data_IF_784451459667
#
_entry.id   IF_784451459667
#
_cell.length_a   1.000
_cell.length_b   1.000
_cell.length_c   1.000
_cell.angle_alpha   90.00
_cell.angle_beta   90.00
_cell.angle_gamma   90.00
#
_symmetry.space_group_name_H-M   'P 1'
#
loop_
_entity.id
_entity.type
_entity.pdbx_description
1 polymer ?
#
# COMPACT_ATOMS: atom_id res chain seq x y z
N UNK A 1 -0.48 -39.48 -1.48
CA UNK A 1 -0.09 -38.59 -1.02
C UNK A 1 0.26 -37.68 -2.31
N UNK A 2 -0.18 -36.40 -2.90
CA UNK A 2 0.87 -36.18 -4.15
C UNK A 2 1.54 -34.89 -3.39
N UNK A 3 2.95 -35.27 -4.31
CA UNK A 3 3.76 -34.12 -3.46
C UNK A 3 4.01 -33.25 -4.24
N UNK A 4 2.91 -32.35 -4.32
CA UNK A 4 3.48 -30.83 -5.05
C UNK A 4 4.09 -30.05 -4.74
N UNK A 5 5.71 -29.92 -5.61
CA UNK A 5 6.69 -29.26 -5.15
C UNK A 5 6.56 -27.69 -4.52
N UNK A 6 6.99 -27.01 -3.07
CA UNK A 6 6.24 -25.87 -2.98
C UNK A 6 6.74 -24.63 -4.65
N UNK A 7 5.58 -24.26 -4.42
CA UNK A 7 6.18 -23.19 -5.27
C UNK A 7 7.43 -22.22 -5.07
N UNK A 8 8.52 -21.60 -6.09
CA UNK A 8 9.61 -21.29 -6.04
C UNK A 8 8.74 -19.68 -5.58
N UNK A 9 9.44 -19.64 -4.19
CA UNK A 9 9.44 -18.72 -3.50
C UNK A 9 10.06 -17.35 -4.79
N UNK A 10 9.16 -15.95 -4.26
CA UNK A 10 9.81 -15.05 -5.41
C UNK A 10 10.25 -13.42 -4.55
N UNK A 11 11.60 -13.47 -4.35
CA UNK A 11 12.28 -12.72 -3.28
C UNK A 11 12.75 -11.48 -4.25
N UNK A 12 12.93 -10.04 -3.25
CA UNK A 12 13.96 -8.93 -3.93
C UNK A 12 15.07 -9.62 -4.77
N UNK A 13 15.40 -8.78 -5.91
CA UNK A 13 16.80 -9.05 -6.22
C UNK A 13 17.52 -7.44 -5.70
N UNK A 14 18.27 -7.53 -4.62
CA UNK A 14 18.85 -6.59 -4.32
C UNK A 14 19.77 -5.58 -5.40
N UNK A 15 20.42 -6.54 -6.30
CA UNK A 15 21.41 -6.19 -7.52
C UNK A 15 20.52 -5.63 -8.55
N UNK A 16 19.32 -6.13 -9.14
CA UNK A 16 18.37 -5.36 -9.79
C UNK A 16 17.84 -3.61 -9.43
N UNK A 17 16.93 -4.35 -8.00
CA UNK A 17 16.74 -2.77 -7.30
C UNK A 17 17.66 -1.81 -7.43
N UNK A 18 19.01 -1.93 -6.79
CA UNK A 18 19.80 -0.90 -6.70
C UNK A 18 20.12 -0.46 -8.01
N UNK A 19 19.97 -0.87 -8.82
CA UNK A 19 20.53 -0.94 -10.06
C UNK A 19 19.32 0.11 -10.42
N UNK A 20 18.32 -0.21 -10.56
CA UNK A 20 16.67 0.64 -10.82
C UNK A 20 16.65 2.16 -10.11
N UNK A 21 16.94 1.85 -8.82
CA UNK A 21 17.55 3.49 -7.58
C UNK A 21 18.20 4.05 -8.56
N UNK A 22 19.78 3.33 -8.40
CA UNK A 22 20.81 4.38 -9.30
C UNK A 22 20.38 5.07 -10.68
N UNK A 23 19.67 4.19 -11.21
CA UNK A 23 19.18 4.62 -12.80
C UNK A 23 18.32 5.98 -12.88
N UNK A 24 17.60 5.82 -11.83
CA UNK A 24 16.27 6.56 -11.65
C UNK A 24 16.74 7.93 -10.96
N UNK A 25 17.68 8.10 -10.05
CA UNK A 25 18.23 8.90 -9.17
C UNK A 25 19.44 9.55 -9.68
N UNK A 26 20.22 9.02 -10.58
CA UNK A 26 21.42 9.62 -11.77
C UNK A 26 22.54 9.48 -10.64
N UNK A 27 22.14 8.96 -9.41
CA UNK A 27 23.50 8.71 -8.65
C UNK A 27 24.20 7.37 -8.57
N UNK A 28 25.44 6.99 -7.71
CA UNK A 28 25.79 5.87 -6.75
C UNK A 28 25.51 5.97 -5.30
N UNK A 29 24.65 4.59 -4.53
CA UNK A 29 24.69 4.43 -3.60
C UNK A 29 25.90 3.76 -3.18
N UNK A 30 26.48 5.03 -1.79
CA UNK A 30 27.71 4.88 -1.34
C UNK A 30 27.79 3.91 -0.28
N UNK A 31 29.09 2.97 -0.09
CA UNK A 31 29.12 2.10 0.60
C UNK A 31 28.05 1.84 2.08
N UNK A 32 27.97 1.19 2.96
CA UNK A 32 27.10 1.34 4.09
C UNK A 32 25.28 1.80 3.68
N UNK A 33 25.30 2.60 2.60
CA UNK A 33 24.04 3.19 2.66
C UNK A 33 22.91 2.53 2.23
N UNK A 34 21.51 2.40 2.97
CA UNK A 34 20.30 1.47 2.85
C UNK A 34 19.35 2.52 1.99
N UNK A 35 18.25 1.73 1.61
CA UNK A 35 17.56 1.99 0.70
C UNK A 35 16.25 1.18 0.49
N UNK A 36 15.22 1.43 0.63
CA UNK A 36 14.05 0.92 0.78
C UNK A 36 13.37 0.71 -0.82
N UNK A 37 12.37 -0.89 -0.94
CA UNK A 37 11.84 -1.32 -2.06
C UNK A 37 10.44 -2.02 -1.58
N UNK A 38 9.87 -1.30 -2.10
CA UNK A 38 7.99 -1.10 -2.31
C UNK A 38 7.43 -1.21 -3.42
N UNK A 39 7.54 -2.88 -3.07
CA UNK A 39 7.10 -3.26 -4.82
C UNK A 39 5.43 -3.91 -4.63
N UNK A 40 4.30 -3.15 -4.86
CA UNK A 40 3.19 -3.74 -5.51
C UNK A 40 2.80 -4.45 -6.66
N UNK A 41 3.16 -5.65 -6.74
CA UNK A 41 2.42 -6.45 -8.11
C UNK A 41 1.29 -6.27 -8.21
N UNK A 42 0.69 -7.31 -9.06
CA UNK A 42 -0.96 -7.91 -9.50
C UNK A 42 -1.36 -8.50 -8.15
N UNK A 43 -0.97 -9.25 -7.28
CA UNK A 43 -1.03 -10.21 -7.09
C UNK A 43 -0.30 -10.67 -5.67
N UNK A 44 0.78 -9.79 -5.24
CA UNK A 44 1.38 -9.30 -4.53
C UNK A 44 2.14 -8.38 -3.98
N UNK A 45 2.48 -8.07 -2.55
CA UNK A 45 3.27 -6.81 -2.34
C UNK A 45 4.47 -7.18 -1.86
N UNK A 46 6.14 -6.73 -2.57
CA UNK A 46 6.90 -7.28 -1.70
C UNK A 46 7.34 -5.56 -0.84
N UNK A 47 8.17 -5.83 0.23
CA UNK A 47 8.78 -4.50 1.47
C UNK A 47 10.44 -5.26 1.50
N UNK A 48 11.01 -4.62 1.23
CA UNK A 48 12.48 -5.13 1.32
C UNK A 48 13.43 -3.61 2.01
N UNK A 49 14.25 -3.78 2.98
CA UNK A 49 14.97 -2.84 2.59
C UNK A 49 16.79 -3.77 2.48
N UNK A 50 17.73 -2.84 1.44
CA UNK A 50 18.71 -3.29 0.74
C UNK A 50 19.87 -2.66 1.27
N UNK A 51 20.96 -3.22 1.54
CA UNK A 51 21.85 -2.31 2.28
C UNK A 51 23.15 -2.62 1.29
N UNK A 52 23.99 -1.33 0.73
CA UNK A 52 25.35 -1.70 0.23
C UNK A 52 26.59 -2.40 1.02
N UNK A 53 27.18 -3.17 0.85
CA UNK A 53 27.86 -3.48 1.85
C UNK A 53 29.17 -3.65 0.76
N UNK A 54 29.72 -3.15 0.83
CA UNK A 54 31.59 -3.17 0.07
C UNK A 54 30.60 -2.83 -1.54
N UNK A 55 30.70 -4.03 -1.81
CA UNK A 55 30.45 -4.30 -4.00
C UNK A 55 29.22 -4.96 -4.26
N UNK A 56 28.40 -5.12 -3.04
CA UNK A 56 27.54 -6.59 -3.01
C UNK A 56 26.07 -5.03 -1.93
N UNK A 57 25.15 -5.48 -2.63
CA UNK A 57 23.91 -5.32 -2.46
C UNK A 57 23.15 -6.71 -1.35
N UNK A 58 22.84 -6.34 -0.59
CA UNK A 58 21.96 -7.20 0.16
C UNK A 58 20.97 -6.79 0.80
N UNK A 59 19.67 -7.63 1.16
CA UNK A 59 18.21 -7.80 1.85
C UNK A 59 18.82 -7.71 3.46
N UNK A 60 18.54 -6.61 4.07
CA UNK A 60 18.40 -7.10 5.33
C UNK A 60 17.44 -7.46 6.06
N UNK A 61 15.85 -7.05 5.59
CA UNK A 61 14.93 -7.65 6.19
C UNK A 61 14.16 -7.25 4.87
N UNK A 62 12.99 -8.41 4.49
CA UNK A 62 12.48 -8.45 3.42
C UNK A 62 10.67 -9.37 3.95
N UNK A 63 9.24 -8.26 3.42
CA UNK A 63 8.33 -9.23 3.90
C UNK A 63 7.63 -9.10 2.82
N UNK A 64 6.17 -10.05 2.81
CA UNK A 64 5.72 -10.50 1.09
C UNK A 64 3.83 -10.48 1.37
N UNK A 65 3.21 -9.92 1.14
CA UNK A 65 1.47 -9.93 1.21
C UNK A 65 1.22 -10.26 0.46
N UNK A 66 -0.15 -10.89 0.43
CA UNK A 66 -0.75 -11.14 -0.71
C UNK A 66 -1.56 -10.12 -1.01
N UNK A 67 -1.38 -8.94 -1.32
CA UNK A 67 -1.94 -7.61 -1.56
C UNK A 67 -1.52 -7.14 -2.94
N UNK A 68 -2.10 -6.94 -3.67
CA UNK A 68 -2.02 -6.24 -5.07
C UNK A 68 -2.97 -5.25 -5.97
N UNK A 69 -2.79 -5.24 -7.19
CA UNK A 69 -3.79 -4.56 -8.15
C UNK A 69 -5.18 -6.00 -8.14
N UNK A 70 -4.66 -6.78 -7.79
CA UNK A 70 -6.20 -7.82 -8.33
C UNK A 70 -7.58 -7.41 -7.37
N UNK A 71 -6.64 -7.37 -6.03
CA UNK A 71 -7.55 -6.78 -4.76
C UNK A 71 -8.06 -5.62 -5.15
N UNK A 72 -7.39 -4.47 -5.41
CA UNK A 72 -7.97 -3.11 -6.39
C UNK A 72 -8.94 -3.37 -7.28
N UNK A 73 -8.64 -3.62 -8.28
CA UNK A 73 -9.45 -4.33 -9.38
C UNK A 73 -11.14 -4.84 -8.46
N UNK A 74 -10.74 -5.86 -8.05
CA UNK A 74 -12.38 -6.41 -7.12
C UNK A 74 -12.75 -5.38 -6.04
N UNK A 75 -12.07 -4.70 -5.07
CA UNK A 75 -12.78 -3.01 -4.57
C UNK A 75 -13.69 -2.76 -5.63
N UNK A 76 -12.70 -2.08 -6.60
CA UNK A 76 -13.55 -1.75 -7.82
C UNK A 76 -14.88 -2.35 -8.62
N UNK A 77 -14.71 -3.44 -8.59
CA UNK A 77 -15.55 -4.09 -9.45
C UNK A 77 -16.66 -4.30 -8.12
N UNK A 78 -16.93 -4.43 -6.77
CA UNK A 78 -17.52 -3.76 -5.42
C UNK A 78 -18.67 -2.68 -5.94
N UNK A 79 -18.04 -1.29 -5.91
CA UNK A 79 -17.78 -0.14 -5.78
C UNK A 79 -19.49 0.00 -6.89
N UNK A 80 -18.57 -0.83 -8.25
CA UNK A 80 -19.07 -0.39 -9.66
C UNK A 80 -20.63 -0.79 -9.83
N UNK A 81 -20.99 -1.82 -8.92
CA UNK A 81 -22.13 -3.02 -8.90
C UNK A 81 -23.15 -2.57 -7.45
N UNK A 82 -22.36 -1.93 -7.04
CA UNK A 82 -23.49 -1.28 -5.68
C UNK A 82 -23.86 0.56 -6.49
N UNK A 83 -23.29 0.77 -7.56
CA UNK A 83 -23.79 2.33 -7.95
C UNK A 83 -24.99 2.24 -9.09
N UNK A 84 -25.25 0.52 -9.43
CA UNK A 84 -26.13 0.27 -10.99
C UNK A 84 -27.58 -0.73 -10.61
N UNK A 85 -27.13 -0.66 -9.33
CA UNK A 85 -28.40 -1.91 -9.32
C UNK A 85 -29.50 -2.67 -10.18
N UNK A 86 -30.28 -1.28 -10.48
CA UNK A 86 -31.55 -1.41 -11.48
C UNK A 86 -30.91 -1.87 -13.15
N UNK A 87 -29.96 -1.24 -13.29
CA UNK A 87 -29.32 -1.57 -14.95
C UNK A 87 -28.98 -3.03 -14.96
N UNK A 88 -28.48 -3.67 -13.81
CA UNK A 88 -28.12 -5.09 -14.25
C UNK A 88 -28.13 -6.09 -12.94
N UNK A 89 -29.47 -6.04 -12.55
CA UNK A 89 -29.55 -6.73 -11.14
C UNK A 89 -28.75 -8.19 -11.40
N UNK A 90 -29.64 -9.05 -12.57
CA UNK A 90 -28.98 -10.30 -13.26
C UNK A 90 -27.60 -10.50 -13.78
N UNK A 91 -26.81 -9.34 -14.29
CA UNK A 91 -25.66 -9.01 -14.16
C UNK A 91 -24.44 -9.03 -13.51
N UNK A 92 -24.80 -8.47 -12.62
CA UNK A 92 -24.33 -8.21 -11.15
C UNK A 92 -24.12 -9.79 -10.14
N UNK A 93 -25.30 -10.28 -10.01
CA UNK A 93 -25.22 -11.51 -9.01
C UNK A 93 -24.40 -12.62 -10.32
N UNK A 94 -24.37 -12.69 -11.51
CA UNK A 94 -23.28 -13.81 -12.28
C UNK A 94 -22.38 -13.25 -12.21
N UNK A 95 -21.58 -12.16 -12.04
CA UNK A 95 -20.36 -11.89 -12.41
C UNK A 95 -19.98 -11.67 -10.48
N UNK A 96 -20.71 -11.79 -9.71
CA UNK A 96 -20.52 -12.34 -8.04
C UNK A 96 -20.69 -13.76 -8.38
N UNK A 97 -21.62 -14.60 -7.91
CA UNK A 97 -20.89 -16.15 -8.19
C UNK A 97 -21.11 -16.43 -9.81
N UNK A 98 -20.33 -16.73 -10.73
CA UNK A 98 -19.91 -16.76 -11.90
C UNK A 98 -20.13 -18.73 -11.82
N UNK A 99 -21.24 -18.89 -12.06
CA UNK A 99 -21.60 -20.49 -11.93
C UNK A 99 -21.50 -20.93 -13.37
N UNK A 100 -21.58 -20.31 -14.56
CA UNK A 100 -21.32 -20.58 -15.91
C UNK A 100 -19.87 -20.36 -16.22
N UNK A 101 -19.54 -21.00 -17.38
CA UNK A 101 -17.85 -20.52 -17.96
C UNK A 101 -18.45 -19.08 -18.49
N UNK A 102 -19.48 -18.69 -19.38
CA UNK A 102 -20.00 -17.78 -19.85
C UNK A 102 -19.76 -16.36 -18.43
N UNK A 103 -19.91 -16.58 -17.43
CA UNK A 103 -20.26 -15.88 -16.74
C UNK A 103 -18.57 -15.70 -16.09
N UNK A 104 -17.93 -16.65 -16.00
CA UNK A 104 -16.48 -16.55 -15.72
C UNK A 104 -15.76 -15.72 -16.79
N UNK A 105 -15.73 -15.99 -17.67
CA UNK A 105 -15.13 -15.07 -18.91
C UNK A 105 -15.88 -13.55 -19.17
N UNK A 106 -17.20 -13.33 -18.24
CA UNK A 106 -17.85 -12.20 -18.51
C UNK A 106 -16.93 -11.08 -17.55
N UNK A 107 -16.71 -12.11 -16.15
CA UNK A 107 -16.46 -11.60 -14.86
C UNK A 107 -14.84 -10.73 -15.14
N UNK A 108 -14.26 -11.61 -15.75
CA UNK A 108 -12.37 -11.68 -16.37
C UNK A 108 -12.62 -10.68 -17.23
N UNK A 109 -13.13 -10.42 -18.41
CA UNK A 109 -13.72 -9.06 -19.26
C UNK A 109 -13.90 -7.92 -18.78
N UNK A 110 -14.55 -7.91 -17.46
CA UNK A 110 -15.28 -6.66 -16.85
C UNK A 110 -13.50 -6.09 -15.72
N UNK A 111 -13.17 -7.50 -15.11
CA UNK A 111 -11.93 -7.15 -14.56
C UNK A 111 -10.72 -6.33 -14.94
N UNK A 112 -10.58 -6.70 -16.59
CA UNK A 112 -9.82 -6.19 -17.63
C UNK A 112 -10.16 -4.75 -17.75
N UNK A 113 -10.90 -4.52 -17.99
CA UNK A 113 -11.55 -3.35 -18.17
C UNK A 113 -11.88 -2.46 -17.19
N UNK A 114 -11.50 -2.57 -15.45
CA UNK A 114 -11.12 -2.62 -14.53
C UNK A 114 -10.20 -1.85 -13.67
N UNK A 115 -8.70 -3.06 -14.80
CA UNK A 115 -7.32 -3.12 -14.55
C UNK A 115 -7.40 -1.90 -15.51
N UNK A 116 -7.71 -1.50 -16.95
CA UNK A 116 -7.22 -0.82 -17.62
C UNK A 116 -7.66 0.67 -17.92
N UNK A 117 -8.58 1.20 -16.74
CA UNK A 117 -9.36 2.32 -15.93
C UNK A 117 -8.20 2.69 -14.74
N UNK A 118 -8.04 1.65 -13.76
CA UNK A 118 -6.94 2.01 -12.65
C UNK A 118 -6.07 2.42 -13.41
N UNK A 119 -5.45 1.73 -14.00
CA UNK A 119 -4.14 2.13 -14.86
C UNK A 119 -4.10 4.12 -15.86
N UNK A 120 -5.47 3.66 -16.19
CA UNK A 120 -5.86 5.34 -16.82
C UNK A 120 -5.56 6.36 -15.80
N UNK A 121 -6.23 6.35 -14.78
CA UNK A 121 -6.26 7.11 -13.15
C UNK A 121 -4.98 7.23 -12.48
N UNK A 122 -4.05 6.68 -13.21
CA UNK A 122 -2.48 6.61 -12.96
C UNK A 122 -1.80 8.40 -13.41
N UNK A 123 -3.02 8.55 -14.85
CA UNK A 123 -2.32 9.27 -15.35
C UNK A 123 -3.42 10.49 -15.48
N UNK A 124 -4.67 10.81 -15.37
CA UNK A 124 -6.01 11.24 -15.40
C UNK A 124 -6.78 11.25 -13.75
N UNK A 125 -7.65 12.01 -13.96
CA UNK A 125 -8.33 11.99 -12.66
C UNK A 125 -9.42 11.76 -13.03
N UNK A 126 -9.88 11.30 -14.42
CA UNK A 126 -11.00 10.53 -14.71
C UNK A 126 -11.43 9.37 -15.95
N UNK A 127 -12.08 8.85 -16.08
CA UNK A 127 -12.24 7.39 -16.94
C UNK A 127 -13.49 7.03 -17.03
N UNK A 128 -14.25 6.27 -17.88
CA UNK A 128 -15.11 5.93 -18.32
C UNK A 128 -15.45 4.51 -18.39
N UNK A 129 -15.34 3.65 -17.60
CA UNK A 129 -15.60 2.02 -18.35
C UNK A 129 -16.80 1.46 -18.91
N UNK A 130 -17.08 1.17 -19.97
CA UNK A 130 -17.81 0.66 -20.95
C UNK A 130 -18.12 -0.85 -20.82
N UNK A 131 -19.03 -1.02 -19.86
CA UNK A 131 -19.78 -2.39 -19.67
C UNK A 131 -20.88 -3.11 -20.72
N UNK A 132 -20.56 -3.60 -21.74
CA UNK A 132 -20.38 -3.81 -23.16
C UNK A 132 -22.35 -4.63 -23.12
N UNK A 133 -22.04 -5.58 -22.15
CA UNK A 133 -22.72 -6.85 -21.43
C UNK A 133 -24.30 -5.99 -21.49
N UNK A 134 -24.47 -5.17 -20.70
CA UNK A 134 -26.01 -4.12 -20.34
C UNK A 134 -25.87 -3.17 -20.72
N UNK A 135 -24.89 -2.18 -22.07
CA UNK A 135 -24.91 -0.88 -22.52
C UNK A 135 -24.57 -0.09 -21.21
N UNK A 136 -23.89 -0.23 -20.38
CA UNK A 136 -23.78 0.42 -19.37
C UNK A 136 -22.75 1.31 -19.41
N UNK A 137 -22.32 2.90 -19.04
CA UNK A 137 -21.18 3.43 -19.24
C UNK A 137 -20.87 4.03 -17.62
N UNK A 138 -20.13 3.59 -16.93
CA UNK A 138 -19.71 3.84 -15.70
C UNK A 138 -18.48 5.07 -15.71
N UNK A 139 -19.02 6.11 -15.30
CA UNK A 139 -18.09 7.33 -15.33
C UNK A 139 -17.33 6.84 -13.38
N UNK A 140 -16.25 7.04 -13.54
CA UNK A 140 -14.82 7.21 -12.79
C UNK A 140 -13.99 7.95 -12.53
N UNK A 141 -13.53 8.68 -10.89
CA UNK A 141 -12.78 9.59 -11.21
C UNK A 141 -11.74 8.89 -10.20
N UNK A 142 -10.19 9.47 -9.86
CA UNK A 142 -9.19 9.23 -9.40
C UNK A 142 -9.52 8.91 -7.83
N UNK A 143 -10.36 9.85 -7.27
CA UNK A 143 -10.88 10.18 -5.79
C UNK A 143 -11.40 9.26 -5.39
N UNK A 144 -12.94 8.80 -6.38
CA UNK A 144 -13.22 7.66 -5.97
C UNK A 144 -12.98 6.17 -5.78
N UNK A 145 -11.90 6.01 -6.99
CA UNK A 145 -10.91 4.92 -6.86
C UNK A 145 -9.82 4.69 -5.56
N UNK A 146 -9.33 5.73 -5.51
CA UNK A 146 -8.38 5.65 -4.05
C UNK A 146 -8.84 5.74 -3.00
N UNK A 147 -10.18 6.32 -2.60
CA UNK A 147 -10.78 6.15 -1.22
C UNK A 147 -11.13 4.83 -0.74
N UNK A 148 -11.61 4.09 -2.22
CA UNK A 148 -11.28 2.61 -2.16
C UNK A 148 -10.30 1.79 -1.98
N UNK A 149 -9.13 2.30 -1.88
CA UNK A 149 -7.86 1.39 -1.58
C UNK A 149 -7.08 2.05 -0.52
N UNK A 150 -7.62 2.69 0.16
CA UNK A 150 -6.84 3.47 0.56
C UNK A 150 -6.16 3.31 2.25
N UNK A 151 -6.78 1.91 2.80
CA UNK A 151 -6.39 1.00 4.02
C UNK A 151 -5.41 0.03 3.18
N UNK A 152 -5.78 -0.43 1.92
CA UNK A 152 -4.82 -1.45 1.53
C UNK A 152 -3.73 -0.65 1.47
N UNK A 153 -3.73 0.21 0.80
CA UNK A 153 -2.29 0.98 0.48
C UNK A 153 -1.54 1.62 2.02
N UNK A 154 -2.24 1.76 3.17
CA UNK A 154 -1.60 1.99 4.13
C UNK A 154 -1.22 0.81 5.03
N UNK A 155 -1.94 -0.23 5.06
CA UNK A 155 -1.48 -1.40 5.13
C UNK A 155 -0.24 -1.77 4.77
N UNK A 156 -0.25 -1.70 2.93
CA UNK A 156 1.22 -2.01 2.14
C UNK A 156 2.43 -0.82 2.81
N UNK A 157 1.86 0.17 3.39
CA UNK A 157 2.72 1.16 4.04
C UNK A 157 3.11 0.63 5.96
N UNK A 158 2.48 0.38 6.42
CA UNK A 158 2.78 -0.71 7.56
C UNK A 158 3.48 -1.38 7.44
N UNK A 159 3.52 -2.40 6.52
CA UNK A 159 4.26 -3.38 6.35
C UNK A 159 5.69 -3.08 5.67
N UNK A 160 6.15 -1.96 5.20
CA UNK A 160 7.33 -1.26 5.41
C UNK A 160 7.52 -0.58 6.47
N UNK A 161 7.51 -0.35 7.51
CA UNK A 161 7.51 0.42 8.47
C UNK A 161 7.60 -0.66 9.37
N UNK A 162 7.69 -1.57 9.33
CA UNK A 162 7.89 -3.30 10.14
C UNK A 162 8.89 -3.60 9.42
N UNK A 163 9.46 -3.70 8.33
CA UNK A 163 10.73 -4.10 7.43
C UNK A 163 11.49 -2.98 8.00
N UNK A 164 11.80 -1.76 7.86
CA UNK A 164 12.10 -0.35 8.49
C UNK A 164 12.83 -0.57 10.18
N UNK A 165 11.83 -1.20 10.68
CA UNK A 165 12.01 -1.29 12.49
C UNK A 165 12.79 -2.59 12.33
N UNK A 166 12.49 -3.98 11.34
CA UNK A 166 13.26 -4.83 11.63
C UNK A 166 14.74 -4.95 10.94
N UNK A 167 14.63 -3.80 10.05
CA UNK A 167 16.19 -3.77 9.59
C UNK A 167 17.47 -3.08 10.28
N UNK A 168 16.31 -2.36 11.50
CA UNK A 168 17.28 -0.78 12.38
C UNK A 168 17.51 0.17 11.51
N UNK A 169 17.01 0.48 10.58
CA UNK A 169 16.54 1.81 9.20
C UNK A 169 16.03 2.88 9.92
N UNK A 170 16.31 4.03 10.58
CA UNK A 170 15.20 5.33 10.42
C UNK A 170 14.93 5.83 9.06
N UNK A 171 13.63 5.96 8.83
CA UNK A 171 13.27 6.56 7.58
C UNK A 171 14.04 7.64 6.86
N UNK A 172 14.66 8.35 7.56
CA UNK A 172 15.29 9.69 7.39
C UNK A 172 17.22 8.96 7.39
N UNK A 173 16.91 7.86 7.58
CA UNK A 173 18.48 7.52 6.93
C UNK A 173 18.52 6.74 5.75
N UNK A 174 17.39 6.59 5.13
CA UNK A 174 17.51 5.96 3.91
C UNK A 174 18.04 7.06 2.89
N UNK A 175 18.43 6.31 1.47
CA UNK A 175 19.84 7.04 0.77
C UNK A 175 18.21 7.12 -0.81
N UNK A 176 16.95 6.01 -0.43
CA UNK A 176 15.88 6.39 -1.30
C UNK A 176 14.68 5.20 -0.85
N UNK A 177 13.57 5.55 -1.18
CA UNK A 177 12.77 4.93 -1.52
C UNK A 177 12.11 4.16 -3.05
N UNK A 178 12.44 3.30 -3.81
CA UNK A 178 12.07 2.45 -4.55
C UNK A 178 10.97 1.98 -4.83
N UNK A 179 9.93 2.74 -5.62
CA UNK A 179 8.51 1.95 -6.16
C UNK A 179 8.87 1.17 -7.26
N UNK A 180 8.14 0.14 -7.12
CA UNK A 180 8.01 -0.78 -8.39
C UNK A 180 6.91 -1.66 -8.35
N UNK A 181 6.37 -2.16 -9.86
CA UNK A 181 5.42 -2.72 -10.40
C UNK A 181 4.32 -2.02 -10.52
N UNK A 182 3.14 -2.57 -11.05
CA UNK A 182 2.17 -1.97 -11.55
C UNK A 182 1.79 -1.18 -10.96
N UNK A 183 0.71 -1.57 -9.71
CA UNK A 183 -0.01 -0.76 -8.91
C UNK A 183 0.42 0.17 -7.74
N UNK A 184 1.89 -0.06 -7.92
CA UNK A 184 2.67 1.13 -7.22
C UNK A 184 2.37 2.19 -7.61
N UNK A 185 2.04 2.41 -8.65
CA UNK A 185 2.04 3.82 -10.05
C UNK A 185 0.85 3.91 -9.37
N UNK A 186 -0.13 4.08 -8.81
CA UNK A 186 -1.61 4.56 -8.43
C UNK A 186 -1.11 5.78 -7.42
N UNK A 187 -1.47 7.05 -7.41
CA UNK A 187 -0.82 8.41 -7.16
C UNK A 187 -0.62 8.31 -5.60
N UNK A 188 -1.84 8.01 -5.01
CA UNK A 188 -2.20 7.51 -3.63
C UNK A 188 -0.97 6.90 -2.97
N UNK A 189 -0.53 5.70 -3.62
CA UNK A 189 0.82 5.22 -3.06
C UNK A 189 1.97 5.95 -2.88
N UNK A 190 2.83 6.57 -3.80
CA UNK A 190 3.68 7.73 -3.64
C UNK A 190 3.20 8.97 -2.89
N UNK A 191 2.08 9.38 -2.00
CA UNK A 191 1.27 10.35 -1.44
C UNK A 191 1.46 9.46 -0.38
N UNK A 192 0.66 8.48 -0.08
CA UNK A 192 1.07 8.04 1.65
C UNK A 192 2.52 7.57 1.72
N UNK A 193 3.34 7.23 0.91
CA UNK A 193 4.96 6.70 1.34
C UNK A 193 5.34 8.10 1.55
N UNK A 194 5.35 8.99 0.85
CA UNK A 194 6.13 10.54 1.24
C UNK A 194 5.51 11.08 2.51
N UNK A 195 4.51 11.39 2.94
CA UNK A 195 3.55 11.28 4.00
C UNK A 195 4.35 10.74 5.14
N UNK A 196 4.49 9.57 4.74
CA UNK A 196 4.61 8.40 6.53
C UNK A 196 6.21 8.64 6.92
N UNK A 197 7.12 8.34 5.34
CA UNK A 197 8.29 8.67 5.63
C UNK A 197 9.18 9.36 5.86
N UNK A 198 9.33 10.07 5.04
CA UNK A 198 9.10 11.94 4.81
C UNK A 198 10.38 11.96 3.51
N UNK A 199 11.12 10.86 2.73
CA UNK A 199 11.43 10.48 1.81
C UNK A 199 10.51 10.44 0.48
N UNK A 200 11.22 11.20 -0.64
CA UNK A 200 10.40 11.05 -1.80
C UNK A 200 10.89 9.96 -2.54
N UNK A 201 9.30 9.07 -2.81
CA UNK A 201 9.55 7.60 -3.66
C UNK A 201 9.78 7.77 -4.97
N UNK A 202 10.40 6.73 -5.30
CA UNK A 202 11.09 7.27 -6.68
C UNK A 202 10.45 6.14 -7.72
N UNK A 203 10.22 6.04 -8.80
CA UNK A 203 9.40 5.23 -9.26
C UNK A 203 10.72 4.24 -10.34
N UNK A 204 10.47 2.80 -10.33
CA UNK A 204 11.30 2.19 -10.91
C UNK A 204 10.97 2.55 -12.86
N UNK A 205 11.76 2.34 -13.72
CA UNK A 205 11.42 1.97 -14.97
C UNK A 205 10.35 1.41 -15.49
N UNK A 206 9.61 0.91 -16.71
CA UNK A 206 9.01 0.38 -17.06
C UNK A 206 9.65 -0.86 -17.41
N UNK A 207 8.65 -1.89 -16.60
CA UNK A 207 9.09 -3.56 -16.75
C UNK A 207 10.41 -3.76 -15.79
N UNK A 208 11.04 -2.85 -14.71
CA UNK A 208 12.33 -3.07 -14.35
C UNK A 208 11.53 -4.78 -13.36
N UNK A 209 12.87 -5.51 -13.57
CA UNK A 209 12.73 -6.84 -12.82
C UNK A 209 13.46 -6.95 -11.31
N UNK A 210 12.79 -6.14 -10.69
CA UNK A 210 13.00 -6.08 -9.05
C UNK A 210 13.20 -7.41 -8.70
N UNK A 211 12.49 -8.77 -8.88
CA UNK A 211 12.37 -9.92 -8.62
C UNK A 211 12.87 -11.12 -9.09
N UNK A 212 13.56 -11.86 -8.27
CA UNK A 212 14.35 -13.06 -8.29
C UNK A 212 13.12 -14.40 -8.07
N UNK A 213 13.52 -15.41 -8.57
CA UNK A 213 12.73 -16.65 -8.50
C UNK A 213 13.80 -17.74 -7.56
N UNK A 214 13.47 -17.34 -5.81
CA UNK A 214 14.71 -18.30 -5.50
C UNK A 214 14.20 -20.33 -6.32
N UNK A 215 15.49 -20.36 -6.52
CA UNK A 215 15.58 -21.54 -7.08
C UNK A 215 15.57 -22.61 -5.71
N UNK A 216 14.38 -23.30 -5.41
CA UNK A 216 14.48 -24.18 -4.53
C UNK A 216 15.39 -25.10 -4.17
N UNK A 217 15.56 -25.19 -2.53
CA UNK A 217 16.80 -25.96 -2.85
C UNK A 217 17.00 -26.92 -3.03
N UNK A 218 17.69 -27.00 -4.28
CA UNK A 218 18.64 -28.38 -5.07
C UNK A 218 18.93 -29.56 -3.81
N UNK A 219 18.38 -30.11 -3.02
CA UNK A 219 18.80 -30.97 -2.53
C UNK A 219 19.82 -31.34 -2.00
N UNK A 220 20.93 -31.07 -1.68
CA UNK A 220 21.96 -31.21 -1.69
C UNK A 220 22.05 -33.02 -1.75
N UNK A 221 22.70 -33.40 -2.61
CA UNK A 221 22.54 -35.20 -2.48
C UNK A 221 23.90 -34.79 -1.76
N UNK A 222 24.36 -35.57 -0.58
CA UNK A 222 25.12 -35.67 0.16
C UNK A 222 25.92 -36.17 -1.01
N UNK A 223 27.27 -36.03 -1.32
CA UNK A 223 28.13 -36.76 -1.92
C UNK A 223 28.54 -37.71 -0.70
N UNK A 224 28.64 -39.11 -0.67
CA UNK A 224 28.97 -39.85 -0.13
C UNK A 224 30.07 -39.15 0.83
N UNK A 225 29.79 -38.92 2.19
CA UNK A 225 31.01 -38.98 3.13
C UNK A 225 32.12 -39.79 2.55
N UNK A 226 32.97 -39.90 2.25
CA UNK A 226 34.25 -41.01 1.92
C UNK A 226 34.42 -41.07 3.63
N UNK A 227 34.44 -42.31 4.31
CA UNK A 227 34.58 -43.09 5.16
C UNK A 227 36.16 -42.58 5.48
N UNK A 228 36.26 -41.63 6.38
CA UNK A 228 38.16 -41.92 6.84
C UNK A 228 37.69 -42.85 7.60
N UNK A 229 38.67 -44.21 7.27
CA UNK A 229 38.62 -44.99 8.22
C UNK A 229 39.16 -45.43 9.80
N UNK A 230 38.25 -45.06 10.29
CA UNK A 230 38.94 -45.40 12.09
C UNK A 230 39.64 -46.55 12.17
N UNK A 231 40.74 -46.01 13.03
CA UNK A 231 41.96 -47.15 12.63
C UNK A 231 41.35 -48.30 13.67
N UNK A 232 41.23 -49.73 13.28
CA UNK A 232 40.79 -50.36 14.58
C UNK A 232 41.97 -50.79 15.76
N UNK A 233 41.13 -51.76 16.70
CA UNK A 233 41.46 -51.70 17.76
C UNK A 233 42.87 -52.89 17.81
N UNK A 234 43.74 -52.90 18.81
CA UNK A 234 45.26 -53.22 18.65
C UNK A 234 44.94 -54.60 19.34
N UNK A 235 45.02 -55.90 18.96
CA UNK A 235 45.74 -57.05 19.47
C UNK A 235 46.86 -57.14 19.83
N UNK A 236 47.23 -57.75 21.19
CA UNK A 236 48.27 -58.33 22.10
C UNK A 236 48.37 -59.72 21.44
N UNK A 237 49.93 -59.61 20.16
CA UNK A 237 50.09 -61.20 19.88
C UNK A 237 51.59 -61.21 19.48
N UNK A 238 52.52 -61.51 19.79
CA UNK A 238 54.04 -62.38 19.45
C UNK A 238 55.06 -61.81 18.28
N UNK A 239 55.75 -60.82 18.36
CA UNK A 239 56.57 -60.43 17.69
C UNK A 239 57.62 -61.33 17.18
N UNK A 240 58.43 -60.48 15.95
CA UNK A 240 59.49 -60.48 15.72
C UNK A 240 60.37 -59.11 15.24
N UNK A 241 61.57 -58.93 15.43
CA UNK A 241 62.22 -57.68 15.06
C UNK A 241 62.87 -57.50 13.69
N UNK A 242 62.86 -56.05 13.20
CA UNK A 242 63.71 -56.19 12.31
C UNK A 242 64.17 -54.07 12.89
N UNK A 243 65.80 -53.85 12.08
CA UNK A 243 65.89 -52.68 12.91
C UNK A 243 66.00 -52.03 11.78
N UNK A 244 66.32 -50.38 11.89
CA UNK A 244 67.29 -49.36 11.42
C UNK A 244 66.04 -48.32 11.12
N UNK A 245 66.68 -46.96 11.42
CA UNK A 245 67.92 -45.74 11.97
C UNK A 245 67.58 -44.85 10.76
N UNK A 246 68.51 -43.75 11.75
CA UNK A 246 69.11 -42.08 10.90
C UNK A 246 67.80 -41.75 10.65
N UNK A 247 67.93 -40.38 11.33
CA UNK A 247 68.62 -39.19 11.17
C UNK A 247 68.41 -38.33 10.21
N UNK A 248 68.55 -36.78 9.73
CA UNK A 248 69.13 -36.38 11.22
C UNK A 248 68.65 -34.40 11.06
N UNK A 249 68.55 -33.94 11.78
CA UNK A 249 68.52 -31.77 11.64
C UNK A 249 68.67 -31.26 10.56
N UNK A 250 68.36 -30.17 10.30
CA UNK A 250 68.96 -28.71 10.71
C UNK A 250 68.07 -27.68 11.27
N UNK A 251 68.37 -27.08 12.03
CA UNK A 251 68.27 -25.45 12.24
C UNK A 251 68.78 -24.06 11.70
N UNK A 252 68.22 -23.11 11.45
CA UNK A 252 69.20 -21.84 11.41
C UNK A 252 68.93 -20.95 10.29
N UNK A 253 68.79 -19.65 9.51
CA UNK A 253 68.33 -18.62 10.89
C UNK A 253 69.18 -17.71 11.38
N UNK A 254 69.39 -16.61 10.35
CA UNK A 254 69.62 -14.89 10.77
C UNK A 254 69.02 -14.01 10.11
N UNK A 255 69.44 -12.83 10.46
CA UNK A 255 68.68 -11.04 10.36
C UNK A 255 70.13 -10.85 10.72
N UNK A 256 70.14 -9.12 9.76
CA UNK A 256 70.53 -7.92 10.16
C UNK A 256 70.23 -7.16 8.92
N UNK A 257 69.52 -6.00 8.95
CA UNK A 257 70.28 -4.49 9.41
C UNK A 257 70.90 -4.00 8.85
N UNK A 258 71.09 -2.87 8.05
CA UNK A 258 72.11 -1.85 8.43
C UNK A 258 70.92 -0.41 7.36
N UNK A 259 71.35 0.66 7.87
CA UNK A 259 70.90 1.85 7.15
C UNK A 259 71.31 3.08 7.44
N UNK A 260 71.61 4.00 6.16
CA UNK A 260 72.45 5.28 6.05
C UNK A 260 71.23 6.09 4.65
N UNK A 261 70.18 6.99 4.74
CA UNK A 261 70.80 8.96 5.42
C UNK A 261 71.86 9.47 4.51
N UNK A 262 70.89 10.13 4.15
CA UNK A 262 71.38 11.95 3.19
C UNK A 262 71.71 11.55 1.67
N UNK A 263 71.46 12.28 0.90
CA UNK A 263 70.91 13.74 0.85
C UNK A 263 70.45 14.27 -0.03
N UNK A 264 70.18 16.12 0.08
CA UNK A 264 69.51 16.83 -1.07
C UNK A 264 70.33 17.45 -1.90
N UNK A 265 70.20 17.65 -3.17
CA UNK A 265 70.71 18.77 -4.06
C UNK A 265 69.79 18.33 -5.17
N UNK A 266 68.99 19.54 -5.45
CA UNK A 266 68.46 20.55 -6.29
C UNK A 266 68.76 21.01 -8.17
N UNK A 267 68.19 21.55 -8.44
CA UNK A 267 68.95 22.34 -10.05
C UNK A 267 68.52 21.49 -10.99
N UNK A 268 67.71 22.12 -12.30
CA UNK A 268 67.66 22.51 -13.82
C UNK A 268 68.24 21.86 -14.81
N UNK A 269 67.94 22.00 -15.86
CA UNK A 269 66.91 22.95 -16.70
C UNK A 269 66.80 22.36 -18.28
N UNK A 270 66.30 22.85 -19.40
CA UNK A 270 66.01 23.04 -20.88
C UNK A 270 65.12 21.62 -20.84
N UNK A 271 63.72 21.99 -21.68
CA UNK A 271 63.50 22.90 -22.89
C UNK A 271 64.22 21.67 -24.05
N UNK A 272 63.51 20.90 -25.39
CA UNK A 272 63.14 22.04 -26.35
C UNK A 272 61.75 21.39 -26.96
N UNK A 273 60.73 22.42 -27.46
CA UNK A 273 59.90 22.47 -28.71
C UNK A 273 59.83 21.02 -29.48
N UNK A 274 58.96 21.04 -30.23
CA UNK A 274 57.98 21.33 -31.53
C UNK A 274 56.57 20.75 -31.71
N UNK A 275 55.61 21.40 -32.45
CA UNK A 275 54.79 22.28 -33.10
C UNK A 275 53.57 22.11 -33.65
N UNK A 276 53.16 23.54 -33.19
CA UNK A 276 51.22 23.14 -34.08
C UNK A 276 50.40 23.28 -33.35
N UNK A 277 49.82 24.09 -33.02
CA UNK A 277 48.71 25.15 -33.30
C UNK A 277 47.65 25.08 -34.23
N UNK A 278 46.45 26.01 -33.90
CA UNK A 278 46.57 26.98 -33.40
C UNK A 278 45.02 27.11 -32.97
N UNK A 279 44.94 27.69 -31.71
CA UNK A 279 44.25 29.15 -31.43
C UNK A 279 43.02 29.42 -32.17
N UNK A 280 41.47 29.63 -31.40
CA UNK A 280 40.88 31.10 -30.78
C UNK A 280 40.59 31.83 -31.58
N UNK A 281 39.10 32.97 -31.44
CA UNK A 281 38.95 33.47 -30.00
C UNK A 281 37.25 33.51 -30.59
N UNK A 282 36.26 33.81 -29.34
CA UNK A 282 36.05 34.98 -28.21
C UNK A 282 34.75 35.69 -28.94
N UNK A 283 34.06 36.55 -27.86
CA UNK A 283 33.70 37.28 -28.29
C UNK A 283 32.29 37.42 -28.63
N UNK A 284 30.98 37.95 -28.43
CA UNK A 284 30.24 38.66 -27.59
C UNK A 284 28.48 38.85 -27.41
N UNK A 285 28.27 39.03 -26.17
CA UNK A 285 26.46 39.39 -26.27
C UNK A 285 26.29 40.89 -26.46
N UNK A 286 25.37 41.38 -27.23
CA UNK A 286 24.26 42.30 -26.35
C UNK A 286 22.90 41.97 -26.27
N UNK A 287 21.71 42.51 -25.57
CA UNK A 287 20.66 42.52 -25.78
C UNK A 287 19.11 43.03 -26.55
N UNK A 288 18.21 42.90 -26.86
CA UNK A 288 16.94 43.34 -27.05
C UNK A 288 16.91 44.18 -28.08
N UNK A 289 15.10 43.95 -28.65
CA UNK A 289 14.35 44.41 -28.80
C UNK A 289 13.15 44.14 -29.96
N UNK A 290 11.78 44.58 -29.68
CA UNK A 290 10.81 44.99 -30.90
C UNK A 290 9.78 43.54 -31.47
N UNK A 291 8.66 43.84 -31.25
CA UNK A 291 7.37 43.44 -31.98
C UNK A 291 6.73 44.85 -32.77
N UNK A 292 5.68 44.70 -33.88
CA UNK A 292 4.63 44.15 -33.53
C UNK A 292 3.53 44.34 -34.75
N UNK A 293 2.24 44.18 -34.42
CA UNK A 293 1.34 43.87 -35.79
C UNK A 293 0.45 42.60 -35.61
N UNK A 294 -1.39 42.79 -35.33
CA UNK A 294 -2.12 43.08 -35.68
C UNK A 294 -2.96 42.94 -37.15
N UNK A 295 -4.21 42.70 -37.65
CA UNK A 295 -5.48 42.52 -36.27
C UNK A 295 -6.16 41.43 -37.04
N UNK A 296 -7.87 41.24 -36.95
CA UNK A 296 -8.73 42.15 -36.75
C UNK A 296 -9.69 41.08 -35.72
N UNK A 297 -10.50 42.07 -35.54
CA UNK A 297 -11.96 41.64 -34.56
C UNK A 297 -13.10 42.35 -35.60
N UNK A 298 -14.39 42.26 -35.62
CA UNK A 298 -15.40 43.14 -34.90
C UNK A 298 -16.08 41.88 -34.18
N UNK A 299 -16.74 42.66 -32.78
CA UNK A 299 -17.95 43.47 -32.49
C UNK A 299 -19.23 43.10 -32.97
N UNK A 300 -20.23 43.17 -32.40
CA UNK A 300 -20.37 43.84 -30.88
C UNK A 300 -21.85 43.78 -30.60
N UNK A 301 -22.45 43.65 -29.31
CA UNK A 301 -22.79 44.59 -28.21
C UNK A 301 -23.40 43.96 -27.28
N UNK A 302 -24.06 44.68 -26.08
CA UNK A 302 -24.02 45.77 -25.45
C UNK A 302 -24.29 45.58 -23.97
N UNK A 303 -23.78 46.67 -23.03
CA UNK A 303 -24.09 47.53 -21.68
C UNK A 303 -25.12 46.79 -21.20
N UNK A 304 -25.74 46.53 -19.70
CA UNK A 304 -25.00 47.53 -18.62
C UNK A 304 -24.20 47.58 -17.37
N UNK A 305 -24.07 48.10 -16.61
CA UNK A 305 -23.35 48.41 -14.65
C UNK A 305 -24.83 48.55 -13.90
N UNK A 306 -24.73 48.22 -12.64
CA UNK A 306 -25.61 48.24 -11.84
C UNK A 306 -25.79 49.64 -10.96
N UNK A 307 -26.62 49.55 -10.28
CA UNK A 307 -26.74 50.46 -9.20
C UNK A 307 -28.35 49.97 -7.92
N UNK A 308 -28.10 50.12 -7.10
CA UNK A 308 -28.56 50.57 -5.93
C UNK A 308 -30.23 49.72 -5.42
N UNK A 309 -31.01 49.71 -3.97
CA UNK A 309 -31.91 49.57 -3.24
C UNK A 309 -32.48 50.50 -3.20
N UNK A 310 -33.81 50.93 -3.26
CA UNK A 310 -34.32 51.49 -1.62
C UNK A 310 -35.52 50.11 -1.20
N UNK A 311 -36.17 50.22 0.19
CA UNK A 311 -37.26 50.16 0.63
C UNK A 311 -37.75 51.40 1.09
N UNK A 312 -39.22 51.91 1.40
CA UNK A 312 -39.77 51.08 2.54
C UNK A 312 -41.24 51.55 2.66
N UNK A 313 -41.87 50.70 3.54
CA UNK A 313 -43.09 51.55 4.01
C UNK A 313 -44.58 51.32 3.35
N UNK A 314 -46.20 51.13 3.94
CA UNK A 314 -46.53 51.06 5.35
C UNK A 314 -48.17 50.71 5.29
N UNK A 315 -48.69 50.23 6.46
CA UNK A 315 -50.25 50.26 6.31
C UNK A 315 -51.27 48.81 6.03
N UNK A 316 -52.17 48.84 6.84
CA UNK A 316 -52.43 49.06 8.09
C UNK A 316 -53.47 48.03 8.72
N UNK A 317 -54.07 48.20 9.81
CA UNK A 317 -55.35 47.60 10.37
C UNK A 317 -55.46 46.15 10.85
N UNK A 318 -55.36 45.81 11.66
CA UNK A 318 -56.80 44.33 12.12
C UNK A 318 -58.42 44.61 12.49
N UNK A 319 -58.68 44.07 13.02
CA UNK A 319 -58.49 43.11 14.78
C UNK A 319 -59.04 41.79 14.08
N UNK A 320 -59.40 41.23 15.28
CA UNK A 320 -59.25 41.06 16.54
C UNK A 320 -59.02 39.64 17.33
N UNK A 321 -58.97 39.61 18.65
CA UNK A 321 -59.09 38.19 19.31
C UNK A 321 -60.25 38.04 20.32
N UNK A 322 -60.42 37.25 21.33
CA UNK A 322 -60.63 37.00 22.68
C UNK A 322 -59.70 36.14 23.61
N UNK A 323 -59.71 36.65 24.30
CA UNK A 323 -58.74 35.42 25.67
C UNK A 323 -59.81 35.00 26.60
N UNK A 324 -59.07 33.40 26.90
CA UNK A 324 -59.83 32.67 27.51
C UNK A 324 -58.91 31.21 27.88
N UNK A 325 -58.98 31.17 29.12
CA UNK A 325 -58.90 31.46 30.93
C UNK A 325 -57.71 30.71 31.56
N UNK A 326 -57.39 31.57 32.73
CA UNK A 326 -56.50 31.23 34.14
C UNK A 326 -57.40 29.89 34.56
N UNK A 327 -56.77 28.99 35.27
CA UNK A 327 -56.94 28.10 35.92
C UNK A 327 -55.98 27.14 36.56
N UNK A 328 -55.88 26.66 37.58
CA UNK A 328 -54.47 26.42 39.09
C UNK A 328 -54.03 25.20 38.84
N UNK A 329 -53.05 25.33 38.98
CA UNK A 329 -51.48 24.16 39.22
C UNK A 329 -52.73 23.39 40.07
N UNK A 330 -52.15 21.95 39.90
CA UNK A 330 -52.01 21.13 40.86
C UNK A 330 -51.30 20.43 41.30
N UNK A 331 -50.84 19.44 42.33
CA UNK A 331 -49.33 18.80 42.37
C UNK A 331 -48.80 17.71 42.14
N UNK A 332 -47.70 17.82 41.47
CA UNK A 332 -47.05 16.51 41.02
C UNK A 332 -47.66 15.39 41.52
N UNK A 333 -48.38 14.10 40.73
CA UNK A 333 -47.96 12.95 41.21
C UNK A 333 -46.68 12.73 40.85
N UNK A 334 -45.44 12.32 41.85
CA UNK A 334 -44.37 12.25 41.75
C UNK A 334 -44.09 10.75 40.37
N UNK A 335 -43.69 11.27 39.53
CA UNK A 335 -43.58 10.20 38.56
C UNK A 335 -42.12 9.41 38.95
N UNK A 336 -42.46 7.97 38.82
CA UNK A 336 -41.53 7.43 39.18
C UNK A 336 -40.40 7.20 37.82
N UNK A 337 -39.45 7.80 37.42
CA UNK A 337 -38.82 8.09 36.77
C UNK A 337 -38.35 6.66 36.06
N UNK A 338 -38.93 6.48 34.76
CA UNK A 338 -38.84 4.85 34.34
C UNK A 338 -37.30 4.63 34.53
N UNK A 339 -36.96 3.40 34.87
CA UNK A 339 -35.11 3.24 35.25
C UNK A 339 -34.54 2.91 34.19
N UNK A 340 -33.55 4.05 34.11
CA UNK A 340 -32.83 4.22 32.52
C UNK A 340 -31.30 3.94 32.87
N UNK A 341 -30.81 3.35 31.69
CA UNK A 341 -29.49 2.40 31.57
C UNK A 341 -28.44 3.31 30.40
N UNK A 342 -27.30 2.68 29.99
CA UNK A 342 -26.44 3.21 28.75
C UNK A 342 -26.60 2.36 27.96
N UNK A 343 -26.78 3.01 26.82
CA UNK A 343 -26.78 2.11 25.58
C UNK A 343 -25.55 1.33 25.29
N UNK A 344 -25.65 -0.03 25.07
CA UNK A 344 -24.37 -0.89 24.65
C UNK A 344 -23.77 -0.30 23.11
N UNK A 345 -22.06 -0.47 23.00
CA UNK A 345 -21.62 -0.41 21.54
C UNK A 345 -22.10 -1.98 20.88
N UNK A 346 -22.65 -1.69 20.11
CA UNK A 346 -23.21 -2.91 19.40
C UNK A 346 -22.49 -2.93 17.95
N UNK A 347 -22.24 -2.33 17.52
CA UNK A 347 -21.52 -1.84 16.03
C UNK A 347 -19.66 -3.14 16.21
N UNK A 348 -19.97 -4.10 14.92
CA UNK A 348 -18.74 -4.82 14.96
C UNK A 348 -18.89 -6.13 15.66
N UNK A 349 -20.00 -6.43 16.45
CA UNK A 349 -20.35 -7.41 17.11
C UNK A 349 -21.70 -8.66 16.00
N UNK A 350 -21.17 -9.95 16.36
CA UNK A 350 -22.04 -10.96 15.92
C UNK A 350 -23.20 -10.22 16.46
N UNK A 351 -24.64 -11.04 15.77
CA UNK A 351 -26.21 -10.60 15.90
C UNK A 351 -26.26 -11.43 17.43
N UNK A 352 -26.30 -12.41 17.68
CA UNK A 352 -25.89 -13.22 18.93
C UNK A 352 -25.12 -12.70 20.00
N UNK A 353 -23.97 -11.75 19.54
CA UNK A 353 -22.84 -11.23 20.83
C UNK A 353 -23.85 -10.06 20.81
N UNK A 354 -24.16 -9.43 19.92
CA UNK A 354 -25.09 -7.95 20.42
C UNK A 354 -26.29 -8.49 21.56
N UNK A 355 -27.19 -9.17 20.74
CA UNK A 355 -28.52 -9.54 21.80
C UNK A 355 -27.95 -9.63 23.30
N UNK A 356 -27.07 -10.51 23.65
CA UNK A 356 -26.40 -10.48 24.47
C UNK A 356 -25.90 -9.60 25.40
N UNK A 357 -25.24 -8.28 25.05
CA UNK A 357 -24.76 -7.36 25.32
C UNK A 357 -26.19 -6.02 25.70
N UNK A 358 -27.12 -6.53 24.74
CA UNK A 358 -27.93 -5.66 25.31
C UNK A 358 -28.73 -6.26 26.83
N UNK A 359 -29.13 -7.62 26.93
CA UNK A 359 -29.67 -8.58 28.11
C UNK A 359 -28.64 -8.27 28.85
N UNK A 360 -27.32 -7.89 28.71
CA UNK A 360 -26.30 -7.76 30.01
C UNK A 360 -26.48 -6.55 30.59
N UNK A 361 -26.77 -5.71 29.52
CA UNK A 361 -27.40 -3.85 29.92
C UNK A 361 -28.45 -4.36 30.46
N UNK A 362 -29.29 -4.72 30.58
CA UNK A 362 -30.70 -4.81 30.79
C UNK A 362 -31.98 -3.88 30.24
N UNK A 363 -31.57 -3.90 29.35
CA UNK A 363 -33.34 -3.47 27.90
C UNK A 363 -33.79 -4.33 27.61
N UNK A 364 -35.21 -3.95 27.30
CA UNK A 364 -36.13 -4.73 27.03
C UNK A 364 -36.21 -5.72 25.60
N UNK A 365 -35.04 -5.46 24.60
CA UNK A 365 -35.25 -6.54 23.92
C UNK A 365 -34.14 -5.46 22.48
N UNK A 366 -33.83 -6.30 21.68
CA UNK A 366 -33.76 -5.86 19.90
C UNK A 366 -33.98 -6.00 19.03
N UNK A 367 -34.28 -5.51 18.56
CA UNK A 367 -35.08 -5.40 16.94
C UNK A 367 -34.17 -5.46 15.86
N UNK A 368 -34.05 -6.11 15.09
CA UNK A 368 -32.89 -6.46 13.89
C UNK A 368 -33.77 -6.32 12.56
N UNK A 369 -32.73 -5.73 11.68
CA UNK A 369 -33.09 -5.79 10.68
C UNK A 369 -31.64 -6.38 9.55
N UNK A 370 -32.19 -7.08 8.75
CA UNK A 370 -30.88 -7.41 7.81
C UNK A 370 -30.82 -6.11 6.69
N UNK A 371 -29.70 -5.58 6.30
CA UNK A 371 -29.14 -5.41 4.76
C UNK A 371 -28.30 -6.43 4.17
N UNK A 372 -28.79 -7.03 2.63
CA UNK A 372 -28.09 -8.01 2.40
C UNK A 372 -27.02 -7.46 1.64
N UNK A 373 -25.71 -7.88 1.59
CA UNK A 373 -24.10 -7.39 1.18
C UNK A 373 -24.57 -7.35 -0.17
N UNK A 374 -24.30 -5.94 -0.53
CA UNK A 374 -23.64 -6.17 -1.66
C UNK A 374 -22.45 -7.14 -2.40
N UNK A 375 -22.16 -8.13 -3.12
CA UNK A 375 -21.33 -9.50 -2.95
C UNK A 375 -20.41 -9.14 -3.12
N UNK A 376 -19.53 -8.20 -3.02
CA UNK A 376 -18.18 -7.91 -2.89
C UNK A 376 -17.84 -6.48 -1.50
N UNK A 377 -19.11 -6.98 -0.64
CA UNK A 377 -18.46 -5.93 0.27
C UNK A 377 -17.54 -6.07 1.06
N UNK A 378 -17.16 -7.45 1.24
CA UNK A 378 -15.67 -7.06 2.55
C UNK A 378 -15.45 -6.67 3.58
N UNK A 379 -16.04 -5.39 4.03
CA UNK A 379 -15.81 -4.55 5.35
C UNK A 379 -16.25 -4.66 6.09
N UNK A 380 -17.42 -5.93 6.22
CA UNK A 380 -18.01 -6.26 7.53
C UNK A 380 -18.20 -7.67 7.71
N UNK A 381 -18.26 -9.29 8.57
CA UNK A 381 -18.32 -10.29 8.81
C UNK A 381 -19.45 -10.45 8.31
N UNK A 382 -20.12 -11.95 8.25
CA UNK A 382 -21.43 -12.10 8.08
C UNK A 382 -21.83 -12.52 9.37
N UNK A 383 -23.09 -12.27 9.07
CA UNK A 383 -24.45 -11.22 10.67
C UNK A 383 -23.69 -10.29 11.97
N UNK A 384 -22.53 -9.27 10.99
CA UNK A 384 -22.43 -8.36 11.85
C UNK A 384 -23.05 -7.35 12.14
N UNK A 385 -22.77 -6.74 13.19
CA UNK A 385 -23.94 -5.28 13.34
C UNK A 385 -23.43 -4.06 12.18
N UNK A 386 -23.77 -3.41 11.62
CA UNK A 386 -23.15 -2.24 10.81
C UNK A 386 -23.85 -1.03 11.19
N UNK A 387 -25.19 -0.73 12.29
CA UNK A 387 -25.28 0.34 12.60
C UNK A 387 -26.14 0.24 14.06
N UNK A 388 -26.45 0.88 14.70
CA UNK A 388 -27.96 0.63 15.59
C UNK A 388 -28.34 1.77 16.19
N UNK A 389 -29.42 2.04 16.55
CA UNK A 389 -30.29 3.20 17.26
C UNK A 389 -30.52 2.52 18.46
N UNK A 390 -30.64 3.33 19.48
CA UNK A 390 -29.92 4.78 20.11
C UNK A 390 -28.66 5.09 19.85
N UNK A 391 -27.77 5.38 19.90
CA UNK A 391 -26.49 5.81 19.74
C UNK A 391 -25.82 5.05 21.30
N UNK A 392 -24.61 4.37 20.36
CA UNK A 392 -23.59 3.69 21.88
C UNK A 392 -23.35 5.05 23.15
N UNK A 393 -23.50 4.76 24.03
CA UNK A 393 -23.39 5.67 25.59
C UNK A 393 -24.50 6.51 25.66
N UNK A 394 -25.26 6.61 25.22
CA UNK A 394 -26.81 7.37 25.29
C UNK A 394 -27.49 6.87 26.85
N UNK A 395 -28.04 7.71 27.18
CA UNK A 395 -28.72 7.36 28.73
C UNK A 395 -30.45 7.10 28.09
N UNK A 396 -31.07 6.12 28.27
CA UNK A 396 -32.35 5.65 27.47
C UNK A 396 -32.95 4.84 28.57
N UNK A 397 -34.47 4.69 28.52
CA UNK A 397 -35.33 3.77 29.27
C UNK A 397 -34.86 2.45 28.84
N UNK A 398 -34.66 1.58 29.93
CA UNK A 398 -34.89 -0.08 30.08
C UNK A 398 -35.79 -0.44 29.25
N UNK A 399 -37.08 -0.05 29.27
CA UNK A 399 -38.07 -0.23 28.11
C UNK A 399 -37.92 0.13 27.04
N UNK A 400 -36.78 0.60 26.49
CA UNK A 400 -36.64 1.18 25.04
C UNK A 400 -36.28 0.44 24.11
N UNK A 401 -36.74 -0.54 23.21
CA UNK A 401 -35.69 -1.59 22.38
C UNK A 401 -34.63 -0.79 21.43
N UNK A 402 -33.44 -1.49 21.48
CA UNK A 402 -32.09 -1.46 20.52
C UNK A 402 -32.64 -1.58 19.39
N UNK A 403 -32.66 -0.94 18.14
CA UNK A 403 -32.88 -1.34 16.64
C UNK A 403 -31.30 -1.58 16.17
N UNK A 404 -30.80 -2.21 15.60
CA UNK A 404 -29.84 -2.89 14.87
C UNK A 404 -30.16 -3.01 13.22
N UNK A 405 -28.85 -2.85 12.41
CA UNK A 405 -29.00 -2.86 11.26
C UNK A 405 -28.00 -3.90 11.27
N UNK A 406 -27.86 -5.33 10.37
CA UNK A 406 -26.94 -6.47 10.76
C UNK A 406 -26.59 -6.61 8.59
N UNK A 407 -25.11 -6.86 8.70
CA UNK A 407 -24.73 -7.33 7.04
C UNK A 407 -25.12 -9.03 7.56
N UNK A 408 -25.79 -9.42 6.08
CA UNK A 408 -25.77 -10.83 5.69
C UNK A 408 -25.16 -11.37 4.30
N UNK A 409 -25.03 -11.95 3.84
CA UNK A 409 -24.90 -13.19 2.64
C UNK A 409 -25.14 -14.38 2.57
N UNK A 410 -26.46 -14.31 2.28
CA UNK A 410 -27.51 -15.49 1.98
C UNK A 410 -28.77 -15.32 2.48
N UNK A 411 -29.26 -16.22 2.77
CA UNK A 411 -30.70 -16.34 3.62
C UNK A 411 -30.44 -14.77 4.83
N UNK A 412 -31.50 -14.40 4.86
CA UNK A 412 -31.64 -13.10 6.12
C UNK A 412 -31.76 -13.85 7.39
N UNK A 413 -31.82 -15.07 7.67
CA UNK A 413 -32.81 -16.07 8.73
C UNK A 413 -31.63 -16.61 9.52
N UNK A 414 -30.36 -16.74 8.47
CA UNK A 414 -29.13 -17.16 9.41
C UNK A 414 -28.71 -16.42 10.07
N UNK A 415 -28.94 -15.00 10.59
CA UNK A 415 -28.51 -14.36 11.42
C UNK A 415 -29.51 -14.14 12.52
N UNK A 416 -31.24 -14.44 12.29
CA UNK A 416 -31.46 -14.30 12.77
C UNK A 416 -31.32 -15.21 14.15
N UNK A 417 -31.78 -14.19 15.78
CA UNK A 417 -31.17 -14.91 17.27
C UNK A 417 -32.78 -14.59 17.85
#
# INVERSE_FOLDING_TARGET
>A
MHNVPPAASVRIDPGAAAASLSSATGGSLASGAAFAVYRLGRSSFHAAVVRRIDNHHVVVAERTEPIGGAEFDGLLLAYLSGRHPDAGVRLWSRIADPAEAADRQLRALLLEKITQAREQLSERDFTVINVTAADIKMPLRREEFETRVHELVDTTADVLEEVLVEAGVHPAELAGLLMAGGASRTPLAATTLRRRFGVEPVLAAPHAKVLVAEAAPVATRELPLVDEEEPAPRRKGQGRAVVLAAALLVVVGAGAAFGSQLGDSDSTEDEVSATGGTASATTASPAASASPEASESPAEEASASPSESPTPDEDEQGPEAPVEDEAPSEEDPTTESAPTGSVPNLVGLSTADALRAVEEAGFEGMEQSGEARAVFDWSHEDCEVIEQSPVAGSTRALSETISVTFSYSGEESECDV
#
